data_IF_566703298575
#
_entry.id   IF_566703298575
#
_cell.length_a   1.000
_cell.length_b   1.000
_cell.length_c   1.000
_cell.angle_alpha   90.00
_cell.angle_beta   90.00
_cell.angle_gamma   90.00
#
_symmetry.space_group_name_H-M   'P 1'
#
loop_
_entity.id
_entity.type
_entity.pdbx_description
1 polymer ?
#
# COMPACT_ATOMS: atom_id res chain seq x y z
N UNK A 1 10.94 6.47 16.75
CA UNK A 1 10.63 7.47 16.79
C UNK A 1 9.54 7.05 15.45
N UNK A 2 8.12 7.14 15.87
CA UNK A 2 7.11 6.33 14.55
C UNK A 2 6.96 7.68 13.31
N UNK A 3 7.16 6.95 11.97
CA UNK A 3 6.89 7.85 11.39
C UNK A 3 5.51 7.98 10.89
N UNK A 4 4.86 9.28 11.23
CA UNK A 4 3.28 9.14 10.69
C UNK A 4 3.00 9.16 9.11
N UNK A 5 1.90 8.89 8.57
CA UNK A 5 1.94 8.63 7.14
C UNK A 5 1.40 10.33 6.82
N UNK A 6 1.37 11.41 7.14
CA UNK A 6 1.57 12.61 7.15
C UNK A 6 2.76 12.94 6.89
N UNK A 7 3.71 12.55 8.02
CA UNK A 7 5.37 13.05 7.46
C UNK A 7 5.80 12.23 5.96
N UNK A 8 5.51 11.08 5.99
CA UNK A 8 5.54 10.25 4.91
C UNK A 8 5.85 10.96 3.60
N UNK A 9 4.32 11.53 3.68
CA UNK A 9 3.70 12.15 2.25
C UNK A 9 4.65 13.36 2.49
N UNK A 10 4.55 14.38 3.43
CA UNK A 10 5.22 15.50 3.54
C UNK A 10 6.91 14.95 2.85
N UNK A 11 8.06 14.39 3.57
CA UNK A 11 9.04 14.04 2.94
C UNK A 11 8.97 13.51 1.71
N UNK A 12 8.11 12.62 1.13
CA UNK A 12 8.86 11.80 0.10
C UNK A 12 7.84 12.99 -1.55
N UNK A 13 6.72 13.90 -0.62
CA UNK A 13 5.80 14.16 -1.86
C UNK A 13 5.25 13.48 -3.22
N UNK A 14 6.15 13.90 -4.49
CA UNK A 14 5.38 13.24 -5.36
C UNK A 14 6.01 11.82 -5.59
N UNK A 15 6.68 11.53 -4.81
CA UNK A 15 7.09 9.96 -4.71
C UNK A 15 6.33 9.24 -3.93
N UNK A 16 5.61 9.77 -2.95
CA UNK A 16 4.73 9.03 -1.94
C UNK A 16 3.87 7.78 -2.92
N UNK A 17 2.99 8.23 -3.76
CA UNK A 17 2.09 7.96 -4.46
C UNK A 17 2.86 6.46 -5.40
N UNK A 18 3.64 6.62 -5.63
CA UNK A 18 4.88 5.94 -6.26
C UNK A 18 4.72 4.77 -5.05
N UNK A 19 5.50 4.96 -3.81
CA UNK A 19 5.69 4.09 -2.65
C UNK A 19 4.57 3.30 -2.50
N UNK A 20 3.18 4.67 -2.44
CA UNK A 20 2.29 3.50 -1.71
C UNK A 20 1.75 2.12 -2.81
N UNK A 21 2.08 2.72 -4.22
CA UNK A 21 1.36 1.70 -5.05
C UNK A 21 2.34 0.61 -5.06
N UNK A 22 3.64 0.54 -4.61
CA UNK A 22 5.14 -0.48 -4.67
C UNK A 22 4.43 -1.21 -3.53
N UNK A 23 4.03 -0.58 -1.98
CA UNK A 23 3.59 -1.08 -1.02
C UNK A 23 1.82 -2.36 -1.59
N UNK A 24 1.41 -1.29 -1.96
CA UNK A 24 0.10 -2.22 -2.02
C UNK A 24 -0.10 -3.67 -3.25
N UNK A 25 1.18 -3.20 -4.07
CA UNK A 25 1.39 -4.71 -5.20
C UNK A 25 2.27 -5.51 -4.63
N UNK A 26 3.22 -5.33 -2.96
CA UNK A 26 4.01 -6.51 -2.67
C UNK A 26 4.81 -6.51 -3.30
N UNK A 27 5.37 -5.29 -4.07
CA UNK A 27 7.36 -5.35 -4.44
C UNK A 27 8.11 -4.93 -3.17
N UNK A 28 8.78 -5.89 -3.14
CA UNK A 28 9.70 -5.88 -1.79
C UNK A 28 10.37 -3.89 -2.09
N UNK A 29 10.29 -3.37 -1.19
CA UNK A 29 11.29 -2.10 -0.84
C UNK A 29 12.23 -2.61 0.35
N UNK A 30 13.57 -2.17 0.20
CA UNK A 30 14.69 -2.05 0.88
C UNK A 30 14.39 -0.24 1.45
N UNK A 31 15.11 0.00 2.69
CA UNK A 31 15.12 1.15 3.79
C UNK A 31 16.30 0.87 3.67
N UNK A 32 17.24 1.82 3.57
CA UNK A 32 18.71 2.03 3.25
C UNK A 32 19.50 3.18 3.99
N UNK A 33 20.36 3.06 4.76
CA UNK A 33 20.49 3.97 5.48
C UNK A 33 21.72 4.30 6.43
N UNK A 34 22.34 5.41 6.93
CA UNK A 34 23.54 4.90 7.99
C UNK A 34 22.97 5.11 9.65
N UNK A 35 21.58 5.46 9.41
CA UNK A 35 21.33 5.76 10.78
C UNK A 35 20.39 4.19 11.25
N UNK A 36 21.08 3.52 11.73
CA UNK A 36 20.27 2.35 12.47
C UNK A 36 18.80 2.23 12.95
N UNK A 37 18.62 3.33 13.76
CA UNK A 37 17.16 3.13 14.47
C UNK A 37 17.13 4.23 13.53
N UNK A 38 17.20 4.88 12.75
CA UNK A 38 16.16 5.51 11.94
C UNK A 38 15.99 4.51 10.51
N UNK A 39 15.94 4.18 10.41
CA UNK A 39 16.27 3.29 9.32
C UNK A 39 14.98 1.61 9.91
N UNK A 40 15.14 1.29 11.05
CA UNK A 40 14.13 0.81 11.85
C UNK A 40 13.03 1.22 11.44
N UNK A 41 12.63 2.24 11.95
CA UNK A 41 11.99 3.64 12.48
C UNK A 41 10.80 3.20 11.40
N UNK A 42 11.42 3.86 10.23
CA UNK A 42 10.90 4.12 8.73
C UNK A 42 10.50 3.03 8.57
N UNK A 43 11.39 1.73 8.64
CA UNK A 43 11.16 -0.03 7.99
C UNK A 43 9.75 -0.37 8.69
N UNK A 44 9.53 -0.14 10.26
CA UNK A 44 8.00 -0.33 10.89
C UNK A 44 6.92 0.13 10.08
N UNK A 45 7.36 1.71 10.17
CA UNK A 45 6.08 2.48 10.08
C UNK A 45 5.41 2.61 8.45
N UNK A 46 6.45 1.97 7.76
CA UNK A 46 6.07 1.60 6.25
C UNK A 46 5.07 0.48 6.19
N UNK A 47 4.71 -0.54 7.21
CA UNK A 47 3.75 -1.25 7.60
C UNK A 47 2.62 -0.88 7.20
N UNK A 48 2.05 0.47 7.76
CA UNK A 48 1.10 1.28 7.96
C UNK A 48 0.13 1.66 6.91
N UNK A 49 1.02 1.41 6.08
CA UNK A 49 0.85 1.54 4.58
C UNK A 49 -0.17 0.58 4.10
N UNK A 50 -0.32 -0.34 4.52
CA UNK A 50 -1.10 -1.58 4.21
C UNK A 50 -2.08 -2.06 4.89
N UNK A 51 -2.38 -1.05 5.74
CA UNK A 51 -3.80 -1.51 7.00
C UNK A 51 -4.24 -3.12 7.03
N UNK A 52 -5.09 -3.04 5.64
CA UNK A 52 -5.84 -4.37 5.42
C UNK A 52 -4.59 -5.65 5.43
N UNK A 53 -3.51 -5.30 5.83
CA UNK A 53 -2.56 -6.50 5.89
C UNK A 53 -2.04 -6.85 7.02
N UNK A 54 -1.68 -8.41 7.83
CA UNK A 54 -1.15 -8.65 8.61
C UNK A 54 0.35 -8.42 8.62
N UNK A 55 1.05 -7.44 9.78
CA UNK A 55 1.86 -7.21 10.11
C UNK A 55 2.73 -9.13 10.31
N UNK A 56 3.90 -8.62 9.68
CA UNK A 56 4.83 -10.33 10.51
C UNK A 56 6.42 -9.60 10.13
N UNK A 57 6.93 -10.04 11.27
CA UNK A 57 8.20 -9.82 11.62
C UNK A 57 9.12 -10.87 11.90
N UNK A 58 10.23 -10.80 10.45
CA UNK A 58 10.72 -11.93 10.76
C UNK A 58 11.86 -11.99 12.21
N UNK A 59 12.12 -13.18 12.30
CA UNK A 59 12.59 -13.45 13.60
C UNK A 59 12.22 -12.65 14.71
N UNK A 60 10.94 -12.50 14.83
CA UNK A 60 10.04 -12.34 15.98
C UNK A 60 8.54 -13.93 15.78
N UNK A 61 8.79 -13.26 14.17
CA UNK A 61 7.24 -13.89 14.34
C UNK A 61 7.13 -14.95 13.60
N UNK A 62 7.92 -15.25 12.66
CA UNK A 62 8.87 -16.48 11.91
C UNK A 62 10.28 -16.35 11.99
N UNK A 63 10.86 -17.31 11.15
CA UNK A 63 12.40 -17.98 11.40
C UNK A 63 12.55 -18.37 9.97
N UNK A 64 12.07 -18.75 9.11
CA UNK A 64 12.34 -19.78 8.11
C UNK A 64 11.23 -19.81 7.04
N UNK A 65 11.95 -19.81 5.66
CA UNK A 65 11.11 -19.64 4.36
C UNK A 65 9.86 -20.58 4.66
N UNK A 66 9.64 -21.74 5.02
CA UNK A 66 9.06 -22.75 5.45
C UNK A 66 7.98 -22.04 5.42
N UNK A 67 7.85 -21.47 6.83
CA UNK A 67 7.14 -21.11 8.18
C UNK A 67 6.26 -19.67 7.05
N UNK A 68 6.75 -18.96 6.20
CA UNK A 68 6.18 -17.88 5.77
C UNK A 68 5.49 -18.23 4.42
N UNK A 69 6.24 -19.18 3.58
CA UNK A 69 5.05 -20.16 2.51
C UNK A 69 4.22 -20.54 2.96
N UNK A 70 3.83 -21.76 4.84
CA UNK A 70 2.75 -22.01 4.45
C UNK A 70 1.67 -20.93 4.82
N UNK A 71 2.21 -19.89 5.16
CA UNK A 71 1.16 -18.58 5.30
C UNK A 71 0.72 -18.39 3.80
N UNK A 72 1.48 -17.87 2.97
CA UNK A 72 1.16 -17.60 1.34
C UNK A 72 0.24 -18.61 1.14
N UNK A 73 0.71 -20.07 0.92
CA UNK A 73 -0.38 -20.95 1.22
C UNK A 73 -2.01 -20.91 1.64
N UNK A 74 -1.83 -20.71 2.37
CA UNK A 74 -2.75 -19.98 2.96
C UNK A 74 -3.62 -19.04 2.97
N UNK A 75 -3.39 -18.01 1.93
CA UNK A 75 -3.17 -16.45 1.57
C UNK A 75 -3.92 -16.99 0.26
N UNK A 76 -3.16 -18.05 -1.00
CA UNK A 76 -3.63 -18.35 -1.59
C UNK A 76 -5.05 -18.96 -1.91
N UNK A 77 -5.37 -19.70 -1.01
CA UNK A 77 -6.58 -20.71 -1.08
C UNK A 77 -8.36 -19.90 -0.29
N UNK A 78 -7.38 -18.94 0.60
CA UNK A 78 -8.97 -17.98 1.43
C UNK A 78 -8.73 -16.66 0.77
N UNK A 79 -9.41 -16.34 -0.29
CA UNK A 79 -9.90 -14.82 -0.35
C UNK A 79 -10.34 -13.98 1.28
N UNK A 80 -10.54 -14.78 2.02
CA UNK A 80 -11.00 -14.02 3.04
C UNK A 80 -10.11 -14.18 4.04
N UNK A 81 -8.97 -14.16 4.06
CA UNK A 81 -7.60 -14.02 5.16
C UNK A 81 -7.19 -12.88 4.25
N UNK A 82 -5.94 -12.28 5.83
CA UNK A 82 -5.49 -11.04 5.58
C UNK A 82 -4.57 -11.38 5.07
N UNK A 83 -4.01 -10.76 3.82
CA UNK A 83 -2.62 -10.82 3.54
C UNK A 83 -1.44 -10.58 4.04
N UNK A 84 0.14 -10.80 4.02
CA UNK A 84 1.18 -10.36 4.64
C UNK A 84 1.73 -9.37 4.26
N UNK A 85 2.13 -8.22 5.50
CA UNK A 85 3.20 -7.63 5.15
C UNK A 85 4.60 -7.63 5.73
N UNK A 86 5.51 -8.16 5.26
CA UNK A 86 6.64 -8.58 6.37
C UNK A 86 7.45 -7.92 6.74
N UNK A 87 8.08 -7.73 7.69
CA UNK A 87 9.10 -6.32 8.18
C UNK A 87 10.38 -6.98 8.29
N UNK A 88 11.41 -6.78 8.16
CA UNK A 88 12.86 -7.43 8.68
C UNK A 88 13.37 -5.77 9.49
N UNK A 89 14.04 -5.79 10.23
CA UNK A 89 14.88 -5.12 11.07
C UNK A 89 16.20 -5.42 10.67
N UNK A 90 17.05 -4.04 10.84
CA UNK A 90 18.35 -4.19 10.22
C UNK A 90 19.02 -5.38 11.03
N UNK A 91 19.08 -5.48 12.59
CA UNK A 91 20.11 -6.70 12.93
C UNK A 91 19.87 -8.11 12.43
N UNK A 92 18.62 -8.53 11.46
CA UNK A 92 18.29 -9.89 10.87
C UNK A 92 18.75 -10.21 10.23
N UNK A 93 18.78 -8.53 8.94
CA UNK A 93 19.47 -8.62 7.61
C UNK A 93 19.73 -9.65 6.89
N UNK A 94 21.11 -10.18 7.43
CA UNK A 94 22.18 -11.52 7.32
C UNK A 94 21.15 -13.24 6.90
N UNK A 95 20.26 -13.18 8.44
CA UNK A 95 19.76 -14.24 8.67
C UNK A 95 18.30 -13.95 7.51
N UNK A 96 18.37 -13.24 7.53
CA UNK A 96 16.78 -13.13 6.22
C UNK A 96 17.83 -13.23 4.91
N UNK A 97 18.80 -13.21 4.54
CA UNK A 97 19.39 -13.28 2.99
C UNK A 97 19.88 -14.97 3.01
N UNK A 98 19.65 -15.69 4.25
CA UNK A 98 20.33 -16.79 4.25
C UNK A 98 19.54 -17.54 4.67
N UNK A 99 18.67 -16.96 4.93
CA UNK A 99 16.95 -18.10 4.94
C UNK A 99 15.67 -18.16 3.85
N UNK A 100 15.63 -17.09 3.63
CA UNK A 100 14.87 -16.19 2.51
C UNK A 100 15.36 -16.13 1.45
N UNK A 101 14.44 -16.89 -0.01
CA UNK A 101 14.75 -16.85 -0.92
C UNK A 101 13.51 -15.69 -1.85
N UNK A 102 12.56 -15.83 -1.17
CA UNK A 102 11.12 -14.72 -1.70
C UNK A 102 10.88 -14.06 -0.78
N UNK A 103 11.03 -12.61 -1.39
CA UNK A 103 10.51 -11.28 -0.87
C UNK A 103 9.36 -10.67 -0.52
N UNK A 104 8.59 -11.50 -1.73
CA UNK A 104 7.05 -10.58 -1.80
C UNK A 104 6.51 -9.94 -0.75
N UNK A 105 6.24 -8.25 -0.58
CA UNK A 105 5.80 -7.75 0.43
C UNK A 105 6.67 -7.48 1.41
N UNK A 106 7.88 -7.73 1.49
CA UNK A 106 9.00 -7.51 2.44
C UNK A 106 9.03 -5.75 2.34
N UNK A 107 9.19 -5.45 3.50
CA UNK A 107 10.43 -4.26 3.89
C UNK A 107 11.28 -4.68 4.79
N UNK A 108 12.54 -4.54 3.71
CA UNK A 108 13.38 -4.97 4.72
C UNK A 108 14.67 -3.59 4.91
N UNK A 109 15.09 -3.24 6.07
CA UNK A 109 16.37 -2.45 6.62
C UNK A 109 17.76 -2.97 6.38
N UNK A 110 18.26 -1.89 5.88
CA UNK A 110 19.62 -1.82 5.50
C UNK A 110 20.33 -0.57 5.87
N UNK A 111 21.26 -1.22 6.87
CA UNK A 111 22.29 -0.23 7.71
C UNK A 111 23.35 0.05 6.86
N UNK A 112 23.74 0.91 6.39
CA UNK A 112 24.82 1.47 5.13
C UNK A 112 25.92 1.71 6.53
N UNK A 113 27.04 1.20 6.14
CA UNK A 113 28.41 1.66 6.93
C UNK A 113 27.94 1.42 8.41
N UNK A 114 27.22 0.33 9.09
CA UNK A 114 27.08 -0.49 10.11
C UNK A 114 27.59 -1.61 10.07
N UNK A 115 28.07 -2.04 11.20
CA UNK A 115 28.53 -3.73 11.22
C UNK A 115 27.39 -4.20 11.99
N UNK A 116 26.75 -5.56 11.09
CA UNK A 116 25.80 -6.42 11.35
C UNK A 116 26.01 -7.54 11.40
N UNK A 117 26.18 -8.16 12.67
CA UNK A 117 27.21 -9.43 13.36
C UNK A 117 27.68 -10.10 12.27
N UNK A 118 28.93 -9.18 12.69
CA UNK A 118 30.22 -9.13 11.99
C UNK A 118 30.34 -8.49 10.29
N UNK A 119 29.70 -8.24 9.79
CA UNK A 119 29.72 -7.71 8.44
C UNK A 119 29.47 -6.49 8.50
N UNK A 120 30.20 -5.45 7.81
CA UNK A 120 30.20 -4.57 7.39
C UNK A 120 28.95 -4.09 6.01
N UNK A 121 28.21 -3.69 6.15
CA UNK A 121 26.87 -3.37 5.54
C UNK A 121 27.55 -1.87 4.47
N UNK A 122 28.00 -2.15 3.31
CA UNK A 122 28.36 -1.44 1.99
C UNK A 122 27.27 -1.58 0.88
N UNK A 123 27.78 -0.33 -0.04
CA UNK A 123 27.05 -0.52 -1.20
C UNK A 123 27.19 -1.71 -2.17
N UNK A 124 28.84 -2.94 -1.71
CA UNK A 124 28.43 -3.97 -2.31
C UNK A 124 27.41 -4.77 -2.06
N UNK A 125 27.22 -4.56 -0.41
CA UNK A 125 26.30 -5.34 -0.05
C UNK A 125 24.95 -5.12 -0.53
N UNK A 126 24.33 -3.82 -0.81
CA UNK A 126 23.49 -3.48 -0.88
C UNK A 126 22.70 -4.27 -2.24
N UNK A 127 24.35 -4.21 -3.52
CA UNK A 127 24.27 -4.72 -5.18
C UNK A 127 24.03 -6.47 -5.13
N UNK A 128 24.54 -7.03 -3.55
CA UNK A 128 24.38 -8.22 -3.52
C UNK A 128 22.96 -8.68 -2.77
N UNK A 129 22.39 -7.99 -2.23
CA UNK A 129 20.99 -8.40 -1.62
C UNK A 129 20.16 -8.04 -2.18
N UNK A 130 20.15 -6.70 -3.48
CA UNK A 130 19.48 -6.32 -4.79
C UNK A 130 18.92 -7.60 -5.61
N UNK A 131 20.26 -7.63 -5.77
CA UNK A 131 20.74 -8.91 -6.84
C UNK A 131 19.75 -10.11 -6.35
N UNK A 132 19.88 -11.04 -5.19
CA UNK A 132 18.75 -11.51 -4.15
C UNK A 132 17.66 -11.71 -4.30
N UNK A 133 16.96 -10.47 -4.10
CA UNK A 133 15.38 -10.17 -4.28
C UNK A 133 15.24 -10.06 -5.43
N UNK A 134 16.02 -9.67 -6.46
CA UNK A 134 15.03 -9.74 -7.86
C UNK A 134 15.58 -11.11 -8.83
N UNK A 135 15.65 -12.36 -8.08
CA UNK A 135 15.86 -13.67 -8.59
C UNK A 135 14.76 -14.17 -8.51
N UNK A 136 13.58 -13.68 -7.41
CA UNK A 136 12.11 -14.22 -6.99
C UNK A 136 11.27 -12.98 -7.65
N UNK A 137 12.00 -11.50 -7.88
CA UNK A 137 10.91 -11.09 -7.31
C UNK A 137 10.92 -9.75 -9.44
N UNK A 138 9.88 -8.88 -9.88
CA UNK A 138 10.24 -8.98 -11.36
C UNK A 138 10.81 -7.47 -10.88
N UNK A 139 10.93 -6.68 -9.38
CA UNK A 139 11.03 -5.39 -9.12
C UNK A 139 11.49 -4.99 -7.71
N UNK A 140 11.91 -3.93 -7.56
CA UNK A 140 12.36 -3.81 -5.76
C UNK A 140 12.24 -2.43 -5.98
N UNK A 141 12.00 -2.04 -4.83
CA UNK A 141 11.86 -0.58 -4.06
C UNK A 141 12.83 -0.26 -3.39
N UNK A 142 13.72 1.35 -3.59
CA UNK A 142 14.42 1.57 -2.74
C UNK A 142 14.61 2.85 -2.42
N UNK A 143 13.99 2.84 -0.70
CA UNK A 143 14.14 3.54 -0.18
C UNK A 143 15.40 4.27 0.73
N UNK A 144 16.38 5.85 0.30
CA UNK A 144 17.22 6.04 0.57
C UNK A 144 17.16 7.02 1.49
N UNK A 145 17.39 6.62 2.57
CA UNK A 145 17.48 7.78 3.92
C UNK A 145 18.93 8.42 3.87
N UNK A 146 19.14 10.13 3.89
CA UNK A 146 20.19 10.44 4.09
C UNK A 146 19.92 11.02 5.58
N UNK A 147 18.48 11.39 5.89
CA UNK A 147 18.81 12.45 7.11
C UNK A 147 17.05 11.77 7.50
N UNK A 148 17.10 12.40 9.17
CA UNK A 148 15.09 12.02 9.68
C UNK A 148 14.42 12.92 8.59
N UNK A 149 14.95 14.20 8.07
CA UNK A 149 14.23 15.23 7.41
C UNK A 149 14.58 15.17 5.49
N UNK A 150 15.16 13.85 5.03
CA UNK A 150 15.29 14.07 3.62
C UNK A 150 15.54 12.50 3.10
N UNK A 151 14.51 11.90 2.70
CA UNK A 151 14.23 10.82 2.12
C UNK A 151 14.37 10.33 0.58
N UNK A 152 14.50 9.94 -0.51
CA UNK A 152 14.05 9.71 -2.14
C UNK A 152 13.36 8.23 -1.92
N UNK A 153 12.55 8.15 -2.63
CA UNK A 153 12.17 6.46 -3.27
C UNK A 153 12.57 6.46 -4.42
N UNK A 154 12.79 5.35 -5.00
CA UNK A 154 13.02 5.24 -6.42
C UNK A 154 12.53 3.63 -6.68
N UNK A 155 11.98 3.28 -7.94
CA UNK A 155 12.34 1.62 -8.39
C UNK A 155 12.95 1.72 -9.19
N UNK A 156 13.62 0.47 -9.09
CA UNK A 156 14.85 -0.26 -10.29
C UNK A 156 14.55 -0.20 -11.50
N UNK A 157 13.17 -0.63 -11.62
CA UNK A 157 12.49 -0.90 -13.46
C UNK A 157 11.26 0.50 -12.81
N UNK A 158 11.38 1.38 -14.09
CA UNK A 158 10.58 2.38 -13.72
C UNK A 158 8.75 2.14 -13.95
N UNK A 159 8.24 2.88 -12.69
CA UNK A 159 6.80 2.38 -13.25
C UNK A 159 5.89 3.00 -14.37
N UNK A 160 5.77 2.66 -15.41
CA UNK A 160 5.29 3.47 -16.09
C UNK A 160 3.37 3.03 -16.26
N UNK A 161 2.89 4.09 -14.84
CA UNK A 161 1.92 4.04 -14.37
C UNK A 161 1.16 5.05 -14.27
N UNK A 162 -0.15 5.25 -14.40
CA UNK A 162 -0.77 6.77 -14.02
C UNK A 162 -0.82 7.06 -12.73
N UNK A 163 -0.98 5.99 -11.99
CA UNK A 163 -0.86 6.41 -10.54
C UNK A 163 -2.28 6.91 -9.43
N UNK A 164 -3.42 6.83 -10.42
CA UNK A 164 -4.52 7.37 -10.23
C UNK A 164 -4.83 7.18 -9.00
N UNK A 165 -5.03 5.90 -8.88
CA UNK A 165 -5.70 5.61 -6.85
C UNK A 165 -5.17 6.19 -5.97
N UNK A 166 -3.49 6.36 -6.21
CA UNK A 166 -2.64 6.34 -4.51
C UNK A 166 -2.39 8.30 -4.76
N UNK A 167 -3.02 9.00 -5.89
CA UNK A 167 -3.15 10.28 -6.08
C UNK A 167 -4.17 10.49 -5.24
N UNK A 168 -5.39 9.79 -5.94
CA UNK A 168 -6.36 10.46 -4.86
C UNK A 168 -7.22 10.02 -3.83
N UNK A 169 -6.10 8.89 -3.41
CA UNK A 169 -6.25 8.62 -1.79
C UNK A 169 -5.47 9.68 -1.04
N UNK A 170 -4.15 10.33 -1.44
CA UNK A 170 -3.48 11.28 -1.04
C UNK A 170 -4.13 12.46 -0.96
N UNK A 171 -5.08 13.35 -2.20
CA UNK A 171 -5.65 14.31 -2.37
C UNK A 171 -6.94 13.92 -1.42
N UNK A 172 -7.41 13.05 -1.12
CA UNK A 172 -8.49 12.99 -0.26
C UNK A 172 -7.69 13.12 1.16
N UNK A 173 -6.99 12.47 1.81
CA UNK A 173 -6.39 12.76 2.96
C UNK A 173 -6.21 14.19 3.30
N UNK A 174 -5.91 15.20 2.25
CA UNK A 174 -5.25 16.34 2.20
C UNK A 174 -6.83 17.00 2.58
N UNK A 175 -7.36 16.99 1.74
CA UNK A 175 -8.73 17.59 1.72
C UNK A 175 -9.89 17.27 3.00
N UNK A 176 -10.20 15.89 3.29
CA UNK A 176 -10.32 15.49 4.63
C UNK A 176 -10.37 15.69 5.76
N UNK A 177 -8.68 16.13 5.64
CA UNK A 177 -8.02 16.19 7.12
C UNK A 177 -8.34 18.12 7.64
N UNK A 178 -7.59 18.44 6.57
CA UNK A 178 -8.11 20.27 6.67
C UNK A 178 -9.56 20.56 6.52
N UNK A 179 -10.59 19.88 6.15
CA UNK A 179 -12.05 20.41 6.57
C UNK A 179 -12.35 19.89 8.10
N UNK A 180 -11.90 18.47 8.74
CA UNK A 180 -12.34 18.46 9.72
C UNK A 180 -11.59 18.92 10.98
N UNK A 181 -10.32 19.65 10.57
CA UNK A 181 -9.30 20.45 11.68
C UNK A 181 -10.26 21.07 11.53
N UNK A 182 -10.60 22.38 10.86
CA UNK A 182 -10.93 24.08 10.51
C UNK A 182 -12.67 23.85 11.70
N UNK A 183 -13.25 23.00 11.22
CA UNK A 183 -14.49 22.33 11.87
C UNK A 183 -14.49 21.93 13.05
N UNK A 184 -13.37 21.25 13.65
CA UNK A 184 -13.18 21.55 15.38
C UNK A 184 -12.89 22.62 16.05
N UNK A 185 -12.07 23.35 14.78
CA UNK A 185 -11.03 24.75 15.46
C UNK A 185 -12.98 25.69 15.80
N UNK A 186 -13.11 25.54 14.60
CA UNK A 186 -14.70 26.19 14.60
C UNK A 186 -15.53 25.78 16.08
N UNK A 187 -15.75 24.88 15.71
CA UNK A 187 -17.00 24.58 17.10
C UNK A 187 -16.65 24.68 19.05
N UNK A 188 -14.79 24.47 18.68
CA UNK A 188 -13.84 24.78 20.09
C UNK A 188 -14.23 26.62 20.18
N UNK A 189 -13.23 27.10 19.34
CA UNK A 189 -13.75 28.91 19.28
C UNK A 189 -15.18 28.90 19.80
N UNK A 190 -16.48 28.61 19.29
CA UNK A 190 -17.64 28.80 19.17
C UNK A 190 -17.62 28.43 21.01
N UNK A 191 -17.67 27.46 21.85
CA UNK A 191 -17.58 27.11 23.05
C UNK A 191 -16.99 27.63 23.90
N UNK A 192 -15.42 27.74 23.81
CA UNK A 192 -14.67 28.86 24.42
C UNK A 192 -15.24 30.66 24.62
N UNK A 193 -15.73 31.07 23.58
CA UNK A 193 -15.64 32.09 23.37
C UNK A 193 -17.18 32.88 24.50
N UNK A 194 -17.83 31.99 24.96
CA UNK A 194 -18.76 32.28 26.35
C UNK A 194 -17.68 32.59 27.71
N UNK A 195 -16.12 31.95 27.70
CA UNK A 195 -15.65 31.40 29.00
C UNK A 195 -14.41 32.57 28.97
N UNK A 196 -14.67 33.84 28.64
CA UNK A 196 -13.54 34.99 28.42
C UNK A 196 -12.26 34.10 29.14
N UNK A 197 -11.94 33.36 28.39
CA UNK A 197 -10.44 32.52 28.69
C UNK A 197 -8.87 33.44 28.14
N UNK A 198 -8.75 32.83 28.72
CA UNK A 198 -6.93 33.74 27.99
C UNK A 198 -6.17 33.14 26.72
N UNK A 199 -6.03 34.29 25.79
CA UNK A 199 -5.49 33.96 24.70
C UNK A 199 -4.53 32.63 24.67
N UNK A 200 -3.83 32.33 25.70
CA UNK A 200 -2.64 31.24 25.43
C UNK A 200 -3.95 29.80 26.14
N UNK A 201 -4.51 30.08 26.18
CA UNK A 201 -5.45 28.67 27.10
C UNK A 201 -6.46 28.63 26.07
N UNK A 202 -6.50 29.30 24.51
CA UNK A 202 -7.13 29.42 23.58
C UNK A 202 -6.41 28.51 22.62
N UNK A 203 -5.06 29.02 22.19
CA UNK A 203 -4.40 28.72 21.62
C UNK A 203 -3.60 27.29 21.70
N UNK A 204 -3.60 26.48 23.18
CA UNK A 204 -3.40 25.52 24.14
C UNK A 204 -4.72 24.42 22.96
N UNK A 205 -5.35 24.89 23.67
CA UNK A 205 -6.98 23.98 23.18
C UNK A 205 -7.38 23.63 21.94
N UNK A 206 -6.66 24.86 20.88
CA UNK A 206 -7.04 24.99 19.40
C UNK A 206 -5.34 24.27 18.92
N UNK A 207 -4.51 23.60 19.44
CA UNK A 207 -3.65 22.51 19.15
C UNK A 207 -4.12 21.23 18.94
N UNK A 208 -4.36 20.76 17.81
CA UNK A 208 -4.91 19.49 17.80
C UNK A 208 -3.99 18.59 16.68
N UNK A 209 -2.50 18.98 17.14
CA UNK A 209 -1.62 17.94 16.38
C UNK A 209 -1.85 16.43 16.38
N UNK A 210 -2.30 16.25 17.54
CA UNK A 210 -2.59 14.50 17.66
C UNK A 210 -3.76 13.93 17.17
N UNK A 211 -5.05 15.03 17.23
CA UNK A 211 -6.08 14.66 16.27
C UNK A 211 -5.70 14.83 15.06
N UNK A 212 -5.26 15.69 14.79
CA UNK A 212 -4.62 15.60 13.15
C UNK A 212 -3.71 14.28 12.63
N UNK A 213 -2.75 14.10 13.32
CA UNK A 213 -2.31 12.97 13.39
C UNK A 213 -3.76 11.55 13.20
N UNK A 214 -4.09 11.46 14.28
CA UNK A 214 -5.14 10.01 13.81
C UNK A 214 -6.29 10.17 12.97
N UNK A 215 -6.63 11.68 12.28
CA UNK A 215 -7.52 12.02 11.24
C UNK A 215 -6.96 11.19 9.94
N UNK A 216 -5.56 11.47 9.52
CA UNK A 216 -5.06 10.88 8.87
C UNK A 216 -5.13 9.77 8.50
N UNK A 217 -4.36 9.04 9.66
CA UNK A 217 -5.01 7.60 10.15
C UNK A 217 -6.12 7.04 9.29
N UNK A 218 -6.89 7.73 9.98
CA UNK A 218 -8.27 7.13 9.95
C UNK A 218 -8.70 6.91 8.69
N UNK A 219 -8.60 8.28 7.76
CA UNK A 219 -8.89 8.46 6.65
C UNK A 219 -8.40 7.62 5.41
N UNK A 220 -6.95 7.37 5.63
CA UNK A 220 -5.91 6.60 5.54
C UNK A 220 -6.15 5.08 5.28
N UNK A 221 -6.63 4.54 6.23
CA UNK A 221 -6.94 3.30 6.51
C UNK A 221 -8.53 3.19 5.70
N UNK A 222 -9.33 4.49 5.57
CA UNK A 222 -10.54 4.29 5.22
C UNK A 222 -10.83 4.30 4.00
N UNK A 223 -10.14 4.73 3.18
CA UNK A 223 -9.92 4.41 1.69
C UNK A 223 -8.84 3.44 1.07
N UNK A 224 -7.79 3.01 1.89
CA UNK A 224 -7.09 1.66 1.34
C UNK A 224 -8.31 0.60 1.51
N UNK A 225 -9.12 0.20 2.61
CA UNK A 225 -10.22 -0.52 3.09
C UNK A 225 -11.13 -0.67 1.63
N UNK A 226 -11.39 0.73 1.53
CA UNK A 226 -12.59 1.05 0.83
C UNK A 226 -11.92 0.70 -1.26
N UNK A 227 -10.65 0.57 -1.35
CA UNK A 227 -9.95 -0.03 -2.86
C UNK A 227 -10.04 -1.50 -2.37
N UNK A 228 -9.54 -1.62 -1.42
CA UNK A 228 -9.34 -3.40 -1.06
C UNK A 228 -10.71 -4.03 -1.38
N UNK A 229 -12.17 -3.52 -0.58
CA UNK A 229 -13.17 -4.05 -0.74
C UNK A 229 -13.60 -4.10 -1.94
N UNK A 230 -13.72 -3.32 -2.66
CA UNK A 230 -14.21 -2.91 -4.02
C UNK A 230 -13.46 -4.31 -5.30
N UNK A 231 -11.76 -4.11 -5.01
CA UNK A 231 -11.29 -5.22 -5.88
C UNK A 231 -11.50 -6.60 -5.65
N UNK A 232 -11.93 -6.98 -4.23
CA UNK A 232 -12.37 -8.04 -3.88
C UNK A 232 -14.32 -8.30 -4.20
N UNK A 233 -14.75 -7.16 -4.33
CA UNK A 233 -15.90 -7.06 -5.11
C UNK A 233 -15.72 -7.85 -6.46
N UNK A 234 -14.78 -7.16 -6.88
CA UNK A 234 -14.14 -7.16 -8.49
C UNK A 234 -14.00 -8.70 -8.60
N UNK A 235 -13.05 -9.23 -8.12
CA UNK A 235 -12.58 -11.01 -7.69
C UNK A 235 -14.06 -11.63 -7.72
N UNK A 236 -14.90 -11.34 -7.14
CA UNK A 236 -15.80 -12.19 -6.91
C UNK A 236 -16.86 -12.39 -8.73
N UNK A 237 -16.94 -10.94 -8.94
CA UNK A 237 -17.71 -10.50 -10.10
C UNK A 237 -16.98 -11.73 -11.23
N UNK A 238 -15.67 -11.00 -11.50
CA UNK A 238 -15.37 -11.87 -12.15
C UNK A 238 -14.86 -13.10 -12.28
N UNK A 239 -14.53 -13.91 -11.22
CA UNK A 239 -14.69 -15.00 -10.95
C UNK A 239 -16.13 -15.82 -12.02
N UNK A 240 -16.90 -15.10 -11.12
CA UNK A 240 -18.62 -15.75 -11.58
C UNK A 240 -18.86 -15.66 -13.48
N UNK A 241 -17.89 -14.39 -14.04
CA UNK A 241 -17.71 -14.47 -15.16
C UNK A 241 -17.44 -15.83 -16.11
N UNK A 242 -15.92 -15.81 -15.30
CA UNK A 242 -15.13 -16.65 -15.81
C UNK A 242 -15.76 -18.20 -16.02
N UNK A 243 -16.44 -18.46 -15.05
CA UNK A 243 -17.28 -19.77 -14.63
C UNK A 243 -18.44 -19.63 -15.92
N UNK A 244 -19.02 -18.57 -15.94
CA UNK A 244 -20.16 -18.41 -16.86
C UNK A 244 -19.62 -18.92 -17.93
N UNK A 245 -18.18 -18.25 -18.63
CA UNK A 245 -17.99 -18.66 -19.91
C UNK A 245 -17.38 -19.85 -20.19
N UNK A 246 -16.73 -20.91 -18.83
CA UNK A 246 -16.29 -21.52 -18.95
C UNK A 246 -17.37 -22.64 -19.19
N UNK A 247 -18.82 -22.34 -19.23
CA UNK A 247 -20.32 -23.32 -19.01
C UNK A 247 -20.99 -22.95 -20.41
N UNK A 248 -20.63 -21.89 -21.43
CA UNK A 248 -20.77 -21.17 -22.66
C UNK A 248 -21.47 -20.16 -22.78
N UNK A 249 -21.59 -19.20 -21.67
CA UNK A 249 -22.02 -18.18 -21.67
C UNK A 249 -20.79 -17.15 -22.45
N UNK A 250 -21.35 -16.18 -23.58
CA UNK A 250 -21.12 -15.31 -23.89
C UNK A 250 -21.05 -14.13 -23.37
N UNK A 251 -20.69 -14.02 -22.07
CA UNK A 251 -20.73 -12.62 -21.03
C UNK A 251 -19.52 -12.43 -21.23
N UNK A 252 -19.47 -10.93 -22.06
CA UNK A 252 -18.46 -9.93 -21.41
C UNK A 252 -19.03 -8.70 -20.22
N UNK A 253 -17.88 -8.31 -19.66
CA UNK A 253 -18.49 -7.15 -19.09
C UNK A 253 -17.58 -5.99 -19.48
N UNK A 254 -17.80 -4.90 -19.28
CA UNK A 254 -17.26 -3.36 -19.91
C UNK A 254 -16.56 -2.85 -18.52
N UNK A 255 -15.57 -2.29 -18.78
CA UNK A 255 -14.89 -1.48 -17.61
C UNK A 255 -15.93 -0.65 -16.75
N UNK A 256 -16.86 0.19 -17.30
CA UNK A 256 -17.56 1.15 -16.89
C UNK A 256 -18.97 0.25 -16.14
N UNK A 257 -19.29 -0.98 -16.54
CA UNK A 257 -20.21 -1.99 -15.67
C UNK A 257 -19.34 -2.17 -14.39
N UNK A 258 -18.40 -2.68 -14.59
CA UNK A 258 -17.42 -3.13 -13.28
C UNK A 258 -17.16 -2.19 -12.55
N UNK A 259 -16.75 -0.95 -12.77
CA UNK A 259 -16.70 0.01 -11.87
C UNK A 259 -17.95 0.40 -10.92
N UNK A 260 -18.96 0.57 -11.61
CA UNK A 260 -20.32 0.95 -10.87
C UNK A 260 -20.52 0.15 -10.50
N UNK A 261 -20.78 -1.60 -10.46
CA UNK A 261 -21.04 -2.65 -9.60
C UNK A 261 -19.85 -2.55 -8.35
N UNK A 262 -18.55 -2.59 -8.33
CA UNK A 262 -17.51 -2.78 -7.49
C UNK A 262 -17.79 -1.67 -6.57
N UNK A 263 -18.44 -0.49 -7.09
CA UNK A 263 -18.49 1.11 -6.28
C UNK A 263 -17.45 1.77 -6.27
N UNK A 264 -16.45 2.16 -7.17
CA UNK A 264 -15.17 2.32 -7.36
C UNK A 264 -15.35 3.04 -8.54
N UNK A 265 -14.93 4.44 -8.37
CA UNK A 265 -14.21 5.09 -9.35
C UNK A 265 -13.59 5.94 -9.68
N UNK A 266 -12.04 5.13 -9.68
CA UNK A 266 -10.88 5.43 -10.01
C UNK A 266 -9.99 4.47 -10.14
N UNK A 267 -9.18 4.96 -11.05
CA UNK A 267 -7.74 4.40 -11.66
C UNK A 267 -8.10 3.44 -13.15
N UNK A 268 -7.05 2.77 -13.53
CA UNK A 268 -7.57 2.38 -14.71
C UNK A 268 -8.20 0.83 -14.25
N UNK A 269 -8.66 -0.13 -14.89
CA UNK A 269 -8.65 -1.35 -14.91
C UNK A 269 -7.10 -1.96 -15.00
N UNK A 270 -7.01 -1.78 -15.88
CA UNK A 270 -5.12 -2.50 -15.66
C UNK A 270 -4.46 -2.50 -14.39
N UNK A 271 -4.67 -1.44 -13.70
CA UNK A 271 -3.85 -1.12 -12.48
C UNK A 271 -5.28 -1.98 -11.09
N UNK A 272 -6.26 -1.96 -11.31
CA UNK A 272 -6.98 -2.63 -10.84
C UNK A 272 -6.63 -4.59 -10.79
N UNK A 273 -6.46 -5.01 -12.23
CA UNK A 273 -6.59 -6.19 -12.41
C UNK A 273 -4.91 -6.42 -11.77
N UNK A 274 -3.82 -5.41 -11.95
CA UNK A 274 -2.78 -5.94 -11.15
C UNK A 274 -2.80 -5.92 -9.77
N UNK A 275 -3.67 -5.19 -9.32
CA UNK A 275 -3.68 -5.20 -7.89
C UNK A 275 -3.96 -6.81 -7.45
N UNK A 276 -5.50 -6.74 -7.93
CA UNK A 276 -5.85 -8.29 -7.91
C UNK A 276 -5.18 -9.78 -8.46
N UNK A 277 -3.86 -9.77 -8.96
CA UNK A 277 -3.36 -10.58 -8.93
C UNK A 277 -1.85 -10.62 -7.86
N UNK A 278 -1.85 -9.25 -7.59
CA UNK A 278 -0.12 -9.32 -6.29
C UNK A 278 -1.45 -9.16 -5.21
N UNK A 279 -2.63 -9.10 -4.92
CA UNK A 279 -2.98 -9.18 -3.45
C UNK A 279 -3.60 -10.57 -4.00
N UNK A 280 -4.06 -11.71 -4.90
CA UNK A 280 -4.91 -13.26 -4.90
C UNK A 280 -4.70 -13.79 -5.82
N UNK A 281 -3.53 -13.52 -6.19
CA UNK A 281 -2.52 -14.23 -7.58
C UNK A 281 -3.38 -14.61 -8.36
N UNK A 282 -4.50 -14.31 -8.70
CA UNK A 282 -6.00 -14.29 -9.99
C UNK A 282 -5.32 -13.17 -10.86
N UNK A 283 -5.12 -13.56 -12.30
CA UNK A 283 -5.23 -12.66 -13.26
C UNK A 283 -6.79 -12.84 -14.46
N UNK A 284 -7.36 -11.46 -14.15
CA UNK A 284 -8.75 -11.80 -14.95
C UNK A 284 -8.58 -10.79 -15.98
N UNK A 285 -7.20 -10.18 -16.69
CA UNK A 285 -7.17 -9.77 -17.88
C UNK A 285 -7.47 -10.29 -19.07
N UNK A 286 -8.46 -11.67 -18.81
CA UNK A 286 -9.00 -12.34 -19.89
C UNK A 286 -10.29 -11.98 -20.02
N UNK A 287 -11.19 -11.78 -19.05
CA UNK A 287 -12.83 -11.47 -18.41
C UNK A 287 -13.14 -9.92 -18.85
N UNK A 288 -12.15 -9.01 -18.90
CA UNK A 288 -12.48 -7.86 -19.17
C UNK A 288 -12.08 -7.34 -21.08
N UNK A 289 -12.77 -6.86 -22.01
CA UNK A 289 -12.81 -6.08 -23.46
C UNK A 289 -12.55 -4.50 -22.80
N UNK A 290 -10.98 -4.61 -23.03
CA UNK A 290 -10.47 -2.71 -23.37
C UNK A 290 -11.30 -2.22 -24.41
N UNK A 291 -11.95 -1.52 -25.48
CA UNK A 291 -12.53 -1.18 -25.78
C UNK A 291 -13.68 -1.15 -26.82
N UNK A 292 -13.89 0.13 -27.60
CA UNK A 292 -15.74 0.93 -27.92
C UNK A 292 -16.59 0.16 -28.14
N UNK A 293 -16.28 -1.30 -28.89
CA UNK A 293 -16.84 -1.74 -29.14
C UNK A 293 -17.75 -3.13 -28.59
N UNK A 294 -17.57 -3.02 -27.15
CA UNK A 294 -19.03 -3.26 -26.53
C UNK A 294 -19.93 -2.71 -26.10
N UNK A 295 -19.81 -1.38 -26.14
CA UNK A 295 -21.27 -0.86 -26.22
C UNK A 295 -22.26 -0.99 -26.78
N UNK A 296 -22.10 -1.60 -28.11
CA UNK A 296 -23.17 -1.78 -28.95
C UNK A 296 -23.83 -2.71 -28.27
N UNK A 297 -23.05 -3.97 -27.90
CA UNK A 297 -23.57 -5.41 -27.38
C UNK A 297 -24.58 -5.41 -25.81
N UNK A 298 -23.91 -4.55 -24.73
CA UNK A 298 -24.40 -4.29 -23.75
C UNK A 298 -25.74 -3.22 -24.09
N UNK A 299 -25.78 -2.44 -24.97
CA UNK A 299 -26.88 -1.72 -25.09
C UNK A 299 -28.17 -2.22 -25.58
N UNK A 300 -27.69 -3.34 -26.68
CA UNK A 300 -28.44 -3.81 -27.12
C UNK A 300 -29.30 -5.22 -26.38
N UNK A 301 -28.62 -5.85 -25.29
CA UNK A 301 -28.71 -6.80 -24.45
C UNK A 301 -29.84 -5.86 -23.31
N UNK A 302 -29.51 -4.34 -22.76
CA UNK A 302 -30.61 -3.71 -22.09
C UNK A 302 -31.81 -3.22 -22.72
N UNK A 303 -32.01 -3.42 -24.34
CA UNK A 303 -33.48 -2.56 -24.34
C UNK A 303 -33.75 -4.42 -24.78
N UNK A 304 -33.44 -5.54 -24.71
CA UNK A 304 -34.18 -7.40 -24.59
C UNK A 304 -34.57 -7.27 -22.83
N UNK A 305 -34.24 -6.80 -22.00
CA UNK A 305 -34.33 -7.09 -20.67
C UNK A 305 -36.01 -6.14 -20.38
N UNK A 306 -36.82 -7.43 -20.66
CA UNK A 306 -38.52 -7.24 -20.34
C UNK A 306 -38.65 -8.36 -20.71
#
# INVERSE_FOLDING_TARGET
MTYTIMRLIDLMKDQFPILLNTVLERIPVMIVGEDLELVDDITESLTSLAPHRKRLVFWRDFTSETEIQSVWEEERHNYDVNRTVVCSLSSNLRLALDRISHFTGWLVAIPLGSTVLGVTVDEQTLNEVTGHILKNSPNCGIIRVTSPSTMTFSLLAPANKTLVVEKKIVEKILVRKKQSLERIRRLLRKSLRSLNVSECILEAVLKLDDESEKLTQDVFEEEINNYVHAARRAVTLLSRIRLARELGASTTLTERNLYEAIGWDAGELVDLIRFIDSEWHEDFSDCVRSGTLSGLGAWVDSMWGA
#
